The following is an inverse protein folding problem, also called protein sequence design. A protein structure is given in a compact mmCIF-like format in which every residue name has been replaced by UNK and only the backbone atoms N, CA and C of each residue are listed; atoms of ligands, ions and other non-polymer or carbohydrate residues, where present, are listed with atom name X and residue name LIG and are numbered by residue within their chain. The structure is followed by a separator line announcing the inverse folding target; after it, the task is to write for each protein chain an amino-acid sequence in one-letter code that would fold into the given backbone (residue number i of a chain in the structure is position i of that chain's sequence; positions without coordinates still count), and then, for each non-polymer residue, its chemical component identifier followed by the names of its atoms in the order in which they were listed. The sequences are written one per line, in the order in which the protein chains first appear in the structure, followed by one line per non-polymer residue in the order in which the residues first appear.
data_IF_350164238856
#
_entry.id   IF_350164238856
#
_cell.length_a   1.000
_cell.length_b   1.000
_cell.length_c   1.000
_cell.angle_alpha   90.00
_cell.angle_beta   90.00
_cell.angle_gamma   90.00
#
_symmetry.space_group_name_H-M   'P 1'
#
loop_
_entity.id
_entity.type
_entity.pdbx_description
1 polymer ?
#
# COMPACT_ATOMS: atom_id res chain seq x y z
N UNK A 1 23.54 2.52 -0.87
CA UNK A 1 22.20 1.63 -0.65
C UNK A 1 21.63 1.49 0.87
N UNK A 2 20.48 2.15 0.78
CA UNK A 2 20.11 2.33 2.48
C UNK A 2 19.32 1.13 2.55
N UNK A 3 19.31 0.40 3.79
CA UNK A 3 19.50 -1.36 4.05
C UNK A 3 18.40 -0.85 4.70
N UNK A 4 17.07 0.16 4.69
CA UNK A 4 15.96 0.22 5.64
C UNK A 4 14.90 -0.82 5.35
N UNK A 5 15.19 -2.54 5.20
CA UNK A 5 14.18 -2.92 5.01
C UNK A 5 13.02 -2.99 5.98
N UNK A 6 11.88 -2.65 5.70
CA UNK A 6 10.87 -2.66 6.28
C UNK A 6 10.08 -4.16 6.52
N UNK A 7 10.01 -4.31 7.66
CA UNK A 7 8.80 -5.59 7.83
C UNK A 7 8.08 -6.63 7.30
N UNK A 8 7.29 -5.66 6.81
CA UNK A 8 6.21 -6.23 5.92
C UNK A 8 7.37 -6.96 4.45
N UNK A 9 7.79 -6.16 3.78
CA UNK A 9 9.09 -6.42 3.15
C UNK A 9 10.15 -7.84 3.41
N UNK A 10 10.84 -7.75 4.62
CA UNK A 10 11.75 -8.99 4.88
C UNK A 10 10.47 -10.02 5.15
N UNK A 11 8.46 -10.42 5.79
CA UNK A 11 7.89 -11.58 5.55
C UNK A 11 7.87 -11.97 4.46
N UNK A 12 7.33 -10.67 3.44
CA UNK A 12 7.01 -11.22 2.09
C UNK A 12 8.37 -11.63 1.35
N UNK A 13 9.34 -11.24 1.54
CA UNK A 13 10.88 -11.61 0.58
C UNK A 13 11.48 -13.27 1.43
N UNK A 14 10.92 -13.27 2.27
CA UNK A 14 10.68 -14.92 2.79
C UNK A 14 9.62 -15.95 2.76
N UNK A 15 9.03 -15.46 1.49
CA UNK A 15 7.32 -16.43 1.47
C UNK A 15 7.94 -17.42 0.25
N UNK A 16 7.62 -18.83 0.76
CA UNK A 16 8.53 -19.65 -0.06
C UNK A 16 7.32 -20.21 -1.39
N UNK A 17 7.68 -19.50 -2.56
CA UNK A 17 6.72 -20.12 -3.50
C UNK A 17 5.65 -18.66 -3.94
N UNK A 18 5.01 -18.95 -5.26
CA UNK A 18 4.00 -17.73 -5.71
C UNK A 18 3.18 -17.75 -4.82
N UNK A 19 2.44 -18.70 -4.72
CA UNK A 19 1.02 -18.55 -4.04
C UNK A 19 1.38 -18.39 -2.71
N UNK A 20 2.48 -18.16 -1.90
CA UNK A 20 2.49 -18.08 -0.62
C UNK A 20 2.43 -16.71 -0.48
N UNK A 21 3.40 -16.24 -1.22
CA UNK A 21 4.00 -14.71 -1.73
C UNK A 21 2.46 -13.59 -1.56
N UNK A 22 1.41 -14.55 -2.84
CA UNK A 22 -0.08 -13.89 -3.39
C UNK A 22 -0.76 -13.98 -1.71
N UNK A 23 -0.30 -15.05 -1.89
CA UNK A 23 -1.49 -14.65 0.18
C UNK A 23 -0.99 -14.16 1.02
N UNK A 24 0.00 -14.05 1.06
CA UNK A 24 0.94 -12.65 2.18
C UNK A 24 0.53 -11.81 2.02
N UNK A 25 0.84 -11.11 0.42
CA UNK A 25 -0.06 -10.02 -0.10
C UNK A 25 -1.51 -9.82 0.26
N UNK A 26 -2.14 -10.58 0.38
CA UNK A 26 -3.39 -10.49 0.27
C UNK A 26 -3.85 -9.77 2.21
N UNK A 27 -3.26 -10.92 2.96
CA UNK A 27 -3.36 -10.82 4.28
C UNK A 27 -2.46 -9.52 5.04
N UNK A 28 -1.39 -9.22 4.29
CA UNK A 28 -0.59 -7.69 4.60
C UNK A 28 -1.78 -6.60 4.47
N UNK A 29 -2.19 -6.64 3.02
CA UNK A 29 -3.51 -5.83 2.44
C UNK A 29 -4.45 -5.47 3.58
N UNK A 30 -4.66 -6.25 4.44
CA UNK A 30 -6.40 -6.28 5.12
C UNK A 30 -5.74 -5.43 6.24
N UNK A 31 -4.74 -5.16 6.69
CA UNK A 31 -4.44 -4.26 7.76
C UNK A 31 -4.18 -2.73 7.44
N UNK A 32 -4.27 -2.66 5.66
CA UNK A 32 -4.45 -1.43 5.14
C UNK A 32 -5.69 -0.55 5.43
N UNK A 33 -5.36 1.13 5.97
CA UNK A 33 -6.53 1.42 5.75
C UNK A 33 -7.36 2.04 4.56
N UNK A 34 -8.47 1.56 4.82
CA UNK A 34 -9.50 2.14 3.45
C UNK A 34 -9.55 3.45 3.52
N UNK A 35 -9.17 4.05 1.84
CA UNK A 35 -9.73 5.63 1.92
C UNK A 35 -11.51 5.61 1.83
N UNK A 36 -11.81 6.66 1.85
CA UNK A 36 -13.27 6.62 2.16
C UNK A 36 -14.17 6.64 0.41
N UNK A 37 -15.14 6.35 0.57
CA UNK A 37 -16.07 6.21 -0.96
C UNK A 37 -15.41 7.65 -1.59
N UNK A 38 -15.84 8.65 -1.41
CA UNK A 38 -15.43 10.09 -1.48
C UNK A 38 -13.88 10.93 -1.93
N UNK A 39 -12.88 9.95 -1.20
CA UNK A 39 -11.82 10.18 -1.56
C UNK A 39 -11.35 8.96 -2.52
N UNK A 40 -12.06 8.24 -3.26
CA UNK A 40 -11.92 7.59 -4.39
C UNK A 40 -12.47 7.92 -5.71
N UNK A 41 -11.88 9.02 -6.35
CA UNK A 41 -12.04 10.26 -7.29
C UNK A 41 -11.14 10.37 -8.18
N UNK A 42 -11.48 10.94 -9.40
CA UNK A 42 -11.12 10.92 -10.78
C UNK A 42 -9.29 12.15 -9.70
N UNK A 43 -9.44 12.70 -9.12
CA UNK A 43 -8.52 13.48 -9.19
C UNK A 43 -7.16 12.86 -8.13
N UNK A 44 -7.33 12.02 -7.32
CA UNK A 44 -6.56 10.87 -6.27
C UNK A 44 -6.39 9.68 -7.07
N UNK A 45 -6.96 9.74 -8.13
CA UNK A 45 -6.99 8.30 -9.09
C UNK A 45 -5.30 8.33 -9.88
N UNK A 46 -4.53 7.24 -9.49
CA UNK A 46 -3.21 6.97 -10.21
C UNK A 46 -2.93 6.29 -11.70
N UNK A 47 -3.23 7.09 -12.51
CA UNK A 47 -3.49 7.00 -13.66
C UNK A 47 -2.14 6.00 -14.28
N UNK A 48 -2.27 4.79 -15.22
CA UNK A 48 -1.04 3.84 -15.61
C UNK A 48 -1.05 2.34 -14.62
N UNK A 49 -1.61 2.22 -14.09
CA UNK A 49 -2.05 1.22 -12.67
C UNK A 49 -3.10 0.30 -13.64
N UNK A 50 -2.38 -1.14 -13.93
CA UNK A 50 -3.84 -1.92 -14.54
C UNK A 50 -4.93 -2.47 -13.63
N UNK A 51 -4.81 -2.18 -12.29
CA UNK A 51 -5.93 -1.75 -11.17
C UNK A 51 -6.11 -0.60 -10.87
N UNK A 52 -7.04 -0.38 -10.45
CA UNK A 52 -7.58 1.16 -9.90
C UNK A 52 -6.62 1.33 -8.60
N UNK A 53 -5.36 2.37 -8.60
CA UNK A 53 -5.32 2.84 -7.19
C UNK A 53 -5.33 4.33 -6.87
N UNK A 54 -5.77 4.81 -5.53
CA UNK A 54 -5.99 6.14 -5.11
C UNK A 54 -4.92 6.56 -4.11
N UNK A 55 -4.44 7.83 -4.23
CA UNK A 55 -3.40 7.81 -3.27
C UNK A 55 -3.91 9.65 -3.18
N UNK A 56 -4.08 9.77 -1.68
CA UNK A 56 -4.70 10.69 -0.55
C UNK A 56 -3.02 11.52 0.38
N UNK A 57 -2.40 12.67 -0.06
CA UNK A 57 -1.57 13.17 1.02
C UNK A 57 -2.18 14.45 1.50
N UNK A 58 -2.04 14.02 3.23
CA UNK A 58 -2.20 15.23 3.86
C UNK A 58 -0.68 15.63 4.35
N UNK A 59 -0.75 16.71 4.59
CA UNK A 59 0.09 17.69 5.20
C UNK A 59 -0.03 18.27 7.13
N UNK A 60 0.04 17.37 7.90
CA UNK A 60 0.05 17.95 9.16
C UNK A 60 0.43 19.46 9.73
N UNK A 61 0.02 20.03 11.07
CA UNK A 61 0.62 20.85 11.60
C UNK A 61 1.97 20.96 11.53
N UNK A 62 2.80 20.32 11.79
CA UNK A 62 4.15 19.71 11.67
C UNK A 62 4.94 19.40 10.68
N UNK A 63 4.54 19.85 9.89
CA UNK A 63 4.78 19.84 8.36
C UNK A 63 5.55 18.66 7.95
N UNK A 64 4.71 17.24 8.66
CA UNK A 64 5.25 15.63 8.06
C UNK A 64 3.83 15.57 7.31
N UNK A 65 4.14 14.62 6.43
CA UNK A 65 3.53 14.47 5.01
C UNK A 65 2.95 12.92 5.83
N UNK A 66 1.48 12.68 5.65
CA UNK A 66 0.53 11.60 6.08
C UNK A 66 0.20 10.98 4.53
N UNK A 67 0.27 10.04 4.09
CA UNK A 67 -0.28 9.11 2.90
C UNK A 67 -1.29 8.10 3.25
N UNK A 68 -2.46 8.34 2.38
CA UNK A 68 -3.27 7.08 2.28
C UNK A 68 -3.04 6.59 0.96
N UNK A 69 -3.01 5.37 0.64
CA UNK A 69 -3.53 4.80 -0.96
C UNK A 69 -4.88 3.59 -0.38
N UNK A 70 -5.19 3.42 -1.62
CA UNK A 70 -6.08 2.38 -1.78
C UNK A 70 -6.32 1.32 -3.23
N UNK A 71 -6.58 0.39 -3.34
CA UNK A 71 -7.27 -0.30 -4.68
C UNK A 71 -8.20 -1.09 -4.24
N UNK A 72 -9.01 -1.69 -5.42
CA UNK A 72 -9.38 -2.57 -5.11
C UNK A 72 -8.94 -3.96 -5.15
N UNK A 73 -7.74 -3.87 -5.71
CA UNK A 73 -7.23 -5.15 -6.28
C UNK A 73 -6.28 -5.55 -4.88
N UNK A 74 -7.41 -6.77 -4.40
CA UNK A 74 -6.62 -7.70 -3.07
C UNK A 74 -5.06 -7.20 -2.79
N UNK A 75 -4.47 -7.69 -3.86
CA UNK A 75 -2.60 -8.16 -4.44
C UNK A 75 -2.36 -6.90 -4.21
N UNK A 76 -2.99 -6.02 -5.21
CA UNK A 76 -2.44 -4.02 -4.94
C UNK A 76 -2.21 -3.47 -3.70
N UNK A 77 -3.33 -4.03 -2.54
CA UNK A 77 -3.40 -3.65 -1.31
C UNK A 77 -2.38 -4.24 -0.14
N UNK A 78 -1.78 -5.38 -1.11
CA UNK A 78 -0.65 -6.05 0.34
C UNK A 78 0.33 -5.38 -0.71
N UNK A 79 1.15 -4.68 -1.30
CA UNK A 79 1.90 -3.70 -2.03
C UNK A 79 1.68 -2.66 -1.69
N UNK A 80 0.46 -1.58 -1.87
CA UNK A 80 0.20 -0.39 -0.57
C UNK A 80 0.64 -0.04 0.44
N UNK A 81 0.28 -1.25 1.61
CA UNK A 81 0.85 -1.63 2.82
C UNK A 81 2.02 -1.62 2.70
N UNK A 82 2.98 -2.42 2.34
CA UNK A 82 4.51 -2.38 2.13
C UNK A 82 4.70 -0.79 1.31
N UNK A 83 4.37 -0.25 0.85
CA UNK A 83 4.78 1.39 0.66
C UNK A 83 4.63 2.29 1.55
N UNK A 84 3.61 1.86 2.66
CA UNK A 84 3.02 2.80 3.22
C UNK A 84 3.95 2.57 4.77
N UNK A 85 4.42 1.27 5.09
CA UNK A 85 5.00 0.94 6.28
C UNK A 85 6.04 2.10 6.64
N UNK A 86 5.86 2.62 7.54
CA UNK A 86 6.87 3.76 8.09
C UNK A 86 8.28 2.87 8.53
N UNK A 87 9.31 3.26 8.09
CA UNK A 87 10.31 2.39 8.06
C UNK A 87 11.29 3.99 9.34
#
# INVERSE_FOLDING_TARGET
MTTNSSKLATQLAQAKGWDNLLRQLMLVGKALHPLSDEARDEHSEVQGCQSRVWLQLTVDSNNRVAMLAWSDSKIIRGVLAVIQEKV
#
